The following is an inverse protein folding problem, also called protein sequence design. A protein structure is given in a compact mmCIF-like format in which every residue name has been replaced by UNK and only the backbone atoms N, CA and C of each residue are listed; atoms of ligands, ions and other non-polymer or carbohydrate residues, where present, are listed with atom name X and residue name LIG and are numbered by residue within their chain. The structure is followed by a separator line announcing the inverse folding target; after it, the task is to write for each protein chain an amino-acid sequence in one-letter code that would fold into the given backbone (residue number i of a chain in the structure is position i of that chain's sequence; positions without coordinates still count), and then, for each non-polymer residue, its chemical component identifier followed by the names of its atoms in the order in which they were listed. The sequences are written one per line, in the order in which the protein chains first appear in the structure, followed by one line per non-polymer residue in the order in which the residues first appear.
data_IF_867186655483
#
_entry.id   IF_867186655483
#
_cell.length_a   1.000
_cell.length_b   1.000
_cell.length_c   1.000
_cell.angle_alpha   90.00
_cell.angle_beta   90.00
_cell.angle_gamma   90.00
#
_symmetry.space_group_name_H-M   'P 1'
#
loop_
_entity.id
_entity.type
_entity.pdbx_description
1 polymer ?
#
# COMPACT_ATOMS: atom_id res chain seq x y z
N UNK A 1 -19.79 -4.90 -2.36
CA UNK A 1 -19.21 -4.71 -2.85
C UNK A 1 -18.72 -3.59 -2.79
N UNK A 2 -18.62 -3.56 -2.80
CA UNK A 2 -18.12 -3.60 -2.71
C UNK A 2 -17.59 -2.64 -3.30
N UNK A 3 -17.51 -2.92 -2.91
CA UNK A 3 -16.79 -2.26 -3.43
C UNK A 3 -15.96 -1.43 -3.30
N UNK A 4 -15.68 -1.98 -2.91
CA UNK A 4 -15.29 -1.40 -3.30
C UNK A 4 -14.42 -1.39 -3.83
N UNK A 5 -14.24 -0.90 -3.40
CA UNK A 5 -13.93 -1.13 -4.01
C UNK A 5 -13.62 -0.93 -4.18
N UNK A 6 -13.36 -1.72 -3.67
CA UNK A 6 -13.30 -1.53 -4.06
C UNK A 6 -13.09 -1.68 -4.60
N UNK A 7 -13.43 -1.70 -4.51
CA UNK A 7 -13.09 -1.79 -4.85
C UNK A 7 -12.93 -1.89 -6.51
N UNK A 8 -12.85 -2.73 -6.27
CA UNK A 8 -12.78 -2.70 -6.40
C UNK A 8 -12.48 -2.81 -6.65
N UNK A 9 -12.45 -3.45 -6.85
CA UNK A 9 -11.83 -4.25 -6.84
C UNK A 9 -12.23 -5.03 -6.47
N UNK A 10 -12.72 -5.47 -6.18
CA UNK A 10 -13.18 -6.28 -6.40
C UNK A 10 -14.25 -6.48 -6.50
N UNK A 11 -14.40 -7.12 -6.56
CA UNK A 11 -15.46 -7.50 -6.68
C UNK A 11 -15.53 -8.43 -6.90
N UNK A 12 -15.42 -8.88 -6.98
CA UNK A 12 -16.56 -10.15 -7.20
C UNK A 12 -15.61 -10.42 -6.92
N UNK A 13 -15.33 -10.73 -6.47
CA UNK A 13 -15.25 -11.71 -6.16
C UNK A 13 -15.29 -12.16 -5.22
N UNK A 14 -16.29 -12.20 -5.00
CA UNK A 14 -16.75 -12.80 -4.08
C UNK A 14 -17.81 -13.46 -4.14
N UNK A 15 -18.10 -13.60 -4.31
CA UNK A 15 -18.54 -15.18 -4.49
C UNK A 15 -18.01 -15.80 -4.33
N UNK A 16 -17.42 -16.20 -4.27
CA UNK A 16 -17.54 -16.67 -4.65
C UNK A 16 -17.51 -17.81 -3.38
N UNK A 17 -17.46 -17.89 -3.80
CA UNK A 17 -17.47 -19.41 -2.62
C UNK A 17 -16.77 -20.30 -2.86
N UNK A 18 -16.91 -20.60 -2.51
CA UNK A 18 -16.46 -22.07 -2.37
C UNK A 18 -16.14 -22.67 -2.43
N UNK A 19 -15.83 -22.40 -2.68
CA UNK A 19 -15.32 -23.94 -2.81
C UNK A 19 -14.29 -24.67 -1.79
N UNK A 20 -14.70 -25.12 -1.55
CA UNK A 20 -14.12 -25.79 0.05
C UNK A 20 -13.11 -26.23 -0.30
N UNK A 21 -12.68 -27.04 -1.61
CA UNK A 21 -11.30 -27.61 -2.46
C UNK A 21 -10.40 -27.08 -2.77
N UNK A 22 -10.83 -25.87 -2.90
CA UNK A 22 -9.48 -24.85 -3.95
C UNK A 22 -8.19 -24.58 -3.22
N UNK A 23 -7.45 -23.68 -3.81
CA UNK A 23 -6.60 -23.37 -2.96
C UNK A 23 -6.52 -22.40 -2.15
N UNK A 24 -5.88 -21.94 -1.26
CA UNK A 24 -6.36 -20.65 -0.58
C UNK A 24 -5.99 -19.50 -0.86
N UNK A 25 -7.39 -18.86 -0.49
CA UNK A 25 -7.38 -17.31 -0.64
C UNK A 25 -7.38 -16.66 0.22
N UNK A 26 -7.55 -14.45 -0.19
CA UNK A 26 -7.53 -14.31 1.25
C UNK A 26 -9.43 -13.92 0.99
N UNK A 27 -9.91 -13.80 2.36
CA UNK A 27 -11.08 -13.32 1.94
C UNK A 27 -11.29 -11.93 2.13
N UNK A 28 -12.37 -11.46 1.38
CA UNK A 28 -12.36 -10.07 1.45
C UNK A 28 -11.90 -9.27 2.76
N UNK A 29 -12.53 -9.42 4.12
CA UNK A 29 -12.44 -9.22 5.18
C UNK A 29 -10.38 -8.99 5.61
N UNK A 30 -9.90 -10.36 5.06
CA UNK A 30 -8.57 -10.39 5.07
C UNK A 30 -7.79 -9.25 4.35
N UNK A 31 -8.18 -9.53 3.14
CA UNK A 31 -7.53 -8.73 2.44
C UNK A 31 -7.71 -6.68 3.16
N UNK A 32 -9.16 -6.81 3.12
CA UNK A 32 -9.53 -4.95 3.88
C UNK A 32 -8.43 -4.93 4.85
N UNK A 33 -8.62 -5.87 5.66
CA UNK A 33 -7.69 -5.38 7.34
C UNK A 33 -6.33 -5.17 6.93
N UNK A 34 -5.63 -6.22 6.06
CA UNK A 34 -4.27 -5.85 5.67
C UNK A 34 -4.10 -4.52 4.93
N UNK A 35 -5.00 -3.53 3.78
CA UNK A 35 -5.19 -2.63 3.16
C UNK A 35 -5.10 -1.28 4.33
N UNK A 36 -6.16 -1.88 5.04
CA UNK A 36 -6.62 -0.75 6.40
C UNK A 36 -5.20 -0.41 6.99
N UNK A 37 -4.72 -1.66 7.54
CA UNK A 37 -3.92 -1.56 8.40
C UNK A 37 -2.20 -1.09 7.53
N UNK A 38 -2.34 -0.92 6.56
CA UNK A 38 -0.79 -0.30 5.74
C UNK A 38 -1.40 1.21 6.08
N UNK A 39 -2.78 1.84 5.69
CA UNK A 39 -3.21 2.65 5.40
C UNK A 39 -2.98 3.83 6.72
N UNK A 40 -3.28 2.59 7.89
CA UNK A 40 -3.50 3.59 9.30
C UNK A 40 -1.75 3.82 9.54
N UNK A 41 -0.81 2.55 9.38
CA UNK A 41 0.40 3.20 9.81
C UNK A 41 1.59 3.16 9.06
N UNK A 42 0.84 4.01 7.78
CA UNK A 42 1.83 4.26 6.38
C UNK A 42 3.02 5.28 6.61
N UNK A 43 2.96 6.38 8.20
CA UNK A 43 4.07 6.74 8.21
C UNK A 43 4.96 6.12 9.42
N UNK A 44 4.69 4.27 9.68
CA UNK A 44 5.42 4.03 10.55
C UNK A 44 6.63 3.01 10.26
N UNK A 45 7.41 2.75 10.85
CA UNK A 45 8.36 0.95 10.35
C UNK A 45 7.10 0.46 9.94
N UNK A 46 6.95 0.05 8.66
CA UNK A 46 5.93 -1.56 8.10
C UNK A 46 7.02 -2.54 7.51
N UNK A 47 6.63 -3.86 8.33
CA UNK A 47 7.04 -4.67 8.01
C UNK A 47 6.14 -6.06 7.68
N UNK A 48 6.50 -6.89 7.07
CA UNK A 48 5.85 -7.81 6.63
C UNK A 48 5.19 -8.79 8.04
N UNK A 49 5.70 -8.88 9.06
CA UNK A 49 5.29 -9.21 10.13
C UNK A 49 4.26 -8.84 10.50
N UNK A 50 4.15 -7.26 10.63
CA UNK A 50 3.38 -6.48 11.28
C UNK A 50 1.81 -6.70 10.24
N UNK A 51 2.16 -6.74 9.12
CA UNK A 51 0.80 -6.83 8.40
C UNK A 51 0.74 -7.90 8.36
N UNK A 52 0.86 -9.19 8.23
CA UNK A 52 0.65 -10.33 8.37
C UNK A 52 -0.51 -10.84 9.49
N UNK A 53 0.21 -10.45 10.68
CA UNK A 53 0.27 -10.90 11.58
C UNK A 53 -1.55 -9.58 11.88
N UNK A 54 -2.05 -8.82 11.33
CA UNK A 54 -2.80 -7.60 11.49
C UNK A 54 -4.16 -8.85 10.53
N UNK A 55 -3.21 -8.94 9.47
CA UNK A 55 -4.43 -10.55 8.80
C UNK A 55 -4.88 -11.64 9.17
N UNK A 56 -4.19 -12.14 10.37
CA UNK A 56 -4.30 -13.38 10.77
C UNK A 56 -3.51 -14.43 10.21
N UNK A 57 -2.57 -14.45 9.80
CA UNK A 57 -1.77 -14.94 8.64
C UNK A 57 -0.48 -15.08 8.91
N UNK A 58 -0.02 -15.72 8.52
CA UNK A 58 1.57 -16.19 8.24
C UNK A 58 2.48 -15.31 7.19
N UNK A 59 3.69 -15.23 7.60
CA UNK A 59 4.35 -13.83 6.63
C UNK A 59 3.95 -14.88 5.00
N UNK A 60 4.76 -16.16 5.11
CA UNK A 60 4.56 -16.92 3.66
C UNK A 60 2.99 -16.88 2.78
N UNK A 61 2.28 -17.29 3.87
CA UNK A 61 0.84 -17.06 3.20
C UNK A 61 0.50 -15.82 2.64
N UNK A 62 0.71 -14.90 3.86
CA UNK A 62 -0.05 -13.49 3.65
C UNK A 62 0.88 -12.97 2.21
N UNK A 63 2.03 -13.45 1.67
CA UNK A 63 3.04 -12.63 0.62
C UNK A 63 2.25 -13.55 -0.42
N UNK A 64 2.22 -14.22 -0.30
CA UNK A 64 1.45 -15.56 -1.88
C UNK A 64 0.46 -14.76 -1.74
N UNK A 65 -0.70 -14.91 -0.66
CA UNK A 65 -2.06 -14.44 -1.26
C UNK A 65 -1.96 -12.67 -1.54
N UNK A 66 -1.50 -12.31 -0.92
CA UNK A 66 -1.98 -10.62 -1.58
C UNK A 66 -1.38 -10.35 -2.43
N UNK A 67 -0.02 -10.75 -3.27
CA UNK A 67 0.32 -10.98 -4.58
C UNK A 67 -0.64 -11.30 -5.61
N UNK A 68 -1.44 -12.68 -5.16
CA UNK A 68 -2.29 -13.04 -5.88
C UNK A 68 -3.41 -12.22 -6.03
N UNK A 69 -3.85 -11.49 -4.83
CA UNK A 69 -5.00 -10.93 -5.03
C UNK A 69 -4.40 -9.54 -5.43
N UNK A 70 -3.53 -8.71 -5.55
CA UNK A 70 -3.78 -7.27 -5.67
C UNK A 70 -2.86 -7.57 -7.09
N UNK A 71 -1.73 -8.61 -7.12
CA UNK A 71 -0.88 -8.03 -8.82
C UNK A 71 0.77 -7.56 -7.68
N UNK A 72 0.62 -7.01 -6.67
CA UNK A 72 1.66 -6.29 -6.04
C UNK A 72 2.02 -7.56 -5.00
N UNK A 73 3.67 -7.44 -4.55
CA UNK A 73 3.94 -7.76 -3.42
C UNK A 73 3.78 -6.90 -2.71
N UNK A 74 3.64 -7.16 -1.19
CA UNK A 74 2.82 -6.24 -0.02
C UNK A 74 4.42 -5.05 -0.24
N UNK A 75 5.41 -5.53 -0.32
CA UNK A 75 6.76 -4.20 -0.39
C UNK A 75 6.21 -3.39 -0.80
N UNK A 76 5.64 -3.52 -2.63
CA UNK A 76 5.66 -2.95 -4.06
C UNK A 76 4.73 -2.28 -3.44
N UNK A 77 3.43 -2.54 -2.96
CA UNK A 77 2.36 -2.15 -2.59
C UNK A 77 2.12 -0.57 -1.55
N UNK A 78 2.95 -1.31 -0.20
CA UNK A 78 3.38 -0.05 0.94
C UNK A 78 4.07 1.16 0.18
N UNK A 79 4.91 0.70 -1.02
CA UNK A 79 6.16 1.57 -1.59
C UNK A 79 4.92 2.75 -2.88
N UNK A 80 3.94 2.03 -3.06
CA UNK A 80 3.22 2.82 -4.11
C UNK A 80 2.06 3.38 -3.42
N UNK A 81 1.81 2.98 -2.42
CA UNK A 81 0.86 3.77 -1.54
C UNK A 81 1.36 5.02 -0.89
N UNK A 82 2.83 4.71 -0.33
CA UNK A 82 3.61 5.76 0.41
C UNK A 82 3.77 7.33 -0.74
N UNK A 83 4.47 6.58 -2.32
CA UNK A 83 4.04 7.53 -3.08
C UNK A 83 3.20 8.48 -3.38
N UNK A 84 1.90 7.43 -3.59
CA UNK A 84 0.44 8.37 -4.08
C UNK A 84 0.27 9.16 -2.59
N UNK A 85 0.29 9.04 -1.50
CA UNK A 85 0.17 9.91 -0.34
C UNK A 85 1.18 10.79 -0.64
N UNK A 86 2.06 11.05 -0.55
CA UNK A 86 3.59 11.94 -1.17
C UNK A 86 2.97 12.55 -2.00
N UNK A 87 2.45 11.99 -3.53
CA UNK A 87 2.07 13.00 -4.58
C UNK A 87 1.13 14.15 -3.81
N UNK A 88 -0.31 13.38 -3.13
CA UNK A 88 -1.20 13.85 -2.50
C UNK A 88 -0.84 14.99 -1.50
N UNK A 89 0.41 15.17 -0.54
CA UNK A 89 1.27 15.80 0.15
C UNK A 89 1.19 17.01 -0.55
N UNK A 90 2.28 16.60 -1.62
CA UNK A 90 3.16 17.81 -2.68
C UNK A 90 1.92 18.77 -3.45
N UNK A 91 0.69 18.33 -3.42
CA UNK A 91 0.18 19.05 -4.26
C UNK A 91 -0.72 19.89 -3.70
N UNK A 92 -1.17 19.21 -2.27
CA UNK A 92 -2.63 19.95 -1.35
C UNK A 92 -2.09 20.57 -0.37
N UNK A 93 -0.53 20.74 0.09
CA UNK A 93 -0.10 21.14 0.71
C UNK A 93 1.25 22.39 0.61
N UNK A 94 1.92 23.16 1.60
CA UNK A 94 3.11 23.62 1.30
C UNK A 94 4.03 23.03 2.47
N UNK A 95 4.12 21.35 2.91
CA UNK A 95 4.72 21.24 3.37
C UNK A 95 6.29 21.19 2.69
N UNK A 96 7.01 21.06 3.89
CA UNK A 96 8.34 20.76 3.05
C UNK A 96 8.71 19.72 2.73
N UNK A 97 9.48 19.03 2.16
CA UNK A 97 9.35 17.89 1.76
C UNK A 97 10.43 17.06 2.43
N UNK A 98 11.10 17.54 3.11
CA UNK A 98 11.44 16.57 4.98
C UNK A 98 10.36 15.66 5.51
N UNK A 99 9.32 17.37 5.84
CA UNK A 99 8.11 16.84 6.37
C UNK A 99 7.60 15.85 5.82
N UNK A 100 7.43 15.96 4.43
CA UNK A 100 6.12 14.95 3.27
C UNK A 100 6.97 13.30 3.46
N UNK A 101 8.60 13.42 3.13
CA UNK A 101 9.01 12.58 3.60
C UNK A 101 8.55 11.51 4.92
N UNK A 102 8.72 12.17 5.93
CA UNK A 102 8.62 11.88 7.29
C UNK A 102 7.31 11.56 7.79
N UNK A 103 6.38 11.86 6.94
CA UNK A 103 4.72 11.49 7.05
C UNK A 103 5.01 10.06 6.61
N UNK A 104 4.99 9.50 5.13
CA UNK A 104 4.98 8.61 4.69
C UNK A 104 6.11 7.81 4.65
N UNK A 105 6.55 7.70 5.84
CA UNK A 105 7.43 6.99 6.49
C UNK A 105 8.43 6.11 6.44
N UNK A 106 9.73 7.56 5.54
CA UNK A 106 10.54 7.57 5.39
C UNK A 106 11.79 8.13 6.01
N UNK A 107 12.47 7.67 6.74
CA UNK A 107 13.47 8.35 7.92
C UNK A 107 14.47 9.12 7.24
N UNK A 108 15.19 9.06 5.85
CA UNK A 108 16.48 9.76 5.28
C UNK A 108 15.61 10.73 3.96
N UNK A 109 15.44 12.00 4.16
CA UNK A 109 15.09 12.34 3.04
C UNK A 109 15.63 11.90 1.70
N UNK A 110 16.72 11.66 1.39
CA UNK A 110 17.85 11.09 0.55
C UNK A 110 16.64 9.93 -0.38
N UNK A 111 16.40 9.11 1.02
CA UNK A 111 15.92 7.63 0.48
C UNK A 111 14.45 8.54 -0.28
N UNK A 112 14.03 8.97 0.36
CA UNK A 112 12.42 9.35 -0.07
C UNK A 112 12.57 9.62 -1.66
N UNK A 113 13.57 11.02 -1.84
CA UNK A 113 13.53 11.44 -2.71
C UNK A 113 13.71 10.64 -3.91
N UNK A 114 14.97 9.45 -3.78
CA UNK A 114 15.91 8.88 -4.88
C UNK A 114 14.53 8.15 -5.33
N UNK A 115 13.26 7.18 -4.22
CA UNK A 115 12.59 6.25 -4.58
C UNK A 115 11.59 6.86 -5.65
N UNK A 116 11.13 7.82 -4.92
CA UNK A 116 10.19 9.46 -5.38
C UNK A 116 10.65 9.20 -6.83
N UNK A 117 11.68 9.72 -7.22
CA UNK A 117 12.14 9.89 -8.71
C UNK A 117 12.58 8.68 -9.14
N UNK A 118 12.54 7.51 -8.65
CA UNK A 118 12.61 6.31 -9.58
C UNK A 118 11.02 5.93 -10.07
N UNK A 119 10.26 5.97 -9.55
CA UNK A 119 8.76 5.81 -9.35
C UNK A 119 8.75 6.59 -10.32
N UNK A 120 7.86 8.05 -10.16
CA UNK A 120 7.75 8.94 -10.52
C UNK A 120 8.25 10.29 -11.70
N UNK A 121 9.35 9.46 -11.51
CA UNK A 121 10.04 10.16 -13.25
C UNK A 121 10.51 11.02 -12.45
N UNK A 122 10.29 11.94 -11.78
CA UNK A 122 10.98 13.09 -11.34
C UNK A 122 10.99 13.64 -9.69
N UNK A 123 11.87 14.39 -9.14
CA UNK A 123 11.69 14.63 -7.69
C UNK A 123 10.89 14.84 -7.41
N UNK A 124 10.28 14.94 -6.14
CA UNK A 124 9.69 15.77 -4.92
C UNK A 124 9.18 16.94 -5.38
N UNK A 125 10.40 17.73 -5.45
CA UNK A 125 10.35 18.95 -5.68
C UNK A 125 9.79 20.04 -6.84
N UNK A 126 10.51 19.36 -8.07
CA UNK A 126 9.98 18.78 -9.34
C UNK A 126 8.68 18.59 -9.66
N UNK A 127 8.12 17.58 -9.06
CA UNK A 127 6.19 17.18 -9.34
C UNK A 127 5.99 18.25 -8.68
N UNK A 128 6.69 18.97 -7.22
CA UNK A 128 5.23 19.96 -7.03
C UNK A 128 5.14 20.71 -7.80
N UNK A 129 6.10 21.58 -8.38
CA UNK A 129 6.57 23.09 -9.38
C UNK A 129 5.53 22.37 -10.55
N UNK A 130 5.35 21.35 -11.18
CA UNK A 130 5.00 21.50 -12.05
C UNK A 130 3.09 20.52 -11.85
N UNK A 131 2.67 20.54 -10.56
CA UNK A 131 1.69 19.87 -10.00
C UNK A 131 0.41 21.16 -9.98
#
# INVERSE_FOLDING_TARGET
MLNAAGARILHSYAQVRFPLSGPPRFTDDQLRVAIDYIHDHLGDPLNLGSISRAAGLSEFHFARLFKAATGDTPFQFVTRTRMDRAKQLLRKTRLPIVEIAERVGYQKPSHFSARFRSICGCGPDTYRKSA
#
